data_IF_353409199869
#
_entry.id   IF_353409199869
#
_cell.length_a   1.000
_cell.length_b   1.000
_cell.length_c   1.000
_cell.angle_alpha   90.00
_cell.angle_beta   90.00
_cell.angle_gamma   90.00
#
_symmetry.space_group_name_H-M   'P 1'
#
loop_
_entity.id
_entity.type
_entity.pdbx_description
1 polymer ?
#
# COMPACT_ATOMS: atom_id res chain seq x y z
N UNK A 1 6.98 80.12 7.92
CA UNK A 1 8.11 79.48 7.69
C UNK A 1 7.50 78.01 7.74
N UNK A 2 7.57 76.71 6.40
CA UNK A 2 7.38 75.41 6.55
C UNK A 2 6.34 74.94 7.32
N UNK A 3 5.69 74.31 6.78
CA UNK A 3 4.93 72.56 6.20
C UNK A 3 5.10 71.65 7.20
N UNK A 4 3.92 70.65 6.95
CA UNK A 4 3.04 70.20 5.87
C UNK A 4 2.28 68.89 6.54
N UNK A 5 1.27 68.63 5.72
CA UNK A 5 0.36 67.54 5.39
C UNK A 5 0.02 66.72 6.47
N UNK A 6 -1.26 65.60 7.13
CA UNK A 6 -2.10 65.13 5.98
C UNK A 6 -3.38 64.65 6.83
N UNK A 7 -4.38 64.44 6.07
CA UNK A 7 -5.60 63.68 6.83
C UNK A 7 -5.53 62.51 6.43
N UNK A 8 -6.73 61.61 6.99
CA UNK A 8 -6.69 60.39 6.48
C UNK A 8 -8.24 60.05 7.54
N UNK A 9 -9.89 59.99 7.07
CA UNK A 9 -10.40 59.20 7.59
C UNK A 9 -11.20 58.34 6.45
N UNK A 10 -11.46 57.32 7.21
CA UNK A 10 -12.41 55.64 6.30
C UNK A 10 -13.64 55.87 6.68
N UNK A 11 -14.29 56.02 6.05
CA UNK A 11 -15.61 54.41 5.82
C UNK A 11 -16.23 54.12 5.40
N UNK A 12 -16.40 52.71 6.09
CA UNK A 12 -16.49 51.72 5.19
C UNK A 12 -17.93 51.59 4.43
N UNK A 13 -18.47 51.07 3.60
CA UNK A 13 -20.28 50.56 3.32
C UNK A 13 -19.76 49.28 2.99
N UNK A 14 -21.23 48.42 3.13
CA UNK A 14 -21.21 46.93 3.21
C UNK A 14 -20.69 46.30 1.85
N UNK A 15 -20.36 45.14 1.83
CA UNK A 15 -20.37 44.40 0.42
C UNK A 15 -20.45 42.89 0.72
N UNK A 16 -22.10 43.28 0.85
CA UNK A 16 -22.74 41.66 0.87
C UNK A 16 -23.70 41.71 -0.38
N UNK A 17 -23.68 41.03 -1.50
CA UNK A 17 -24.64 40.65 -2.49
C UNK A 17 -24.09 40.17 -3.72
N UNK A 18 -22.78 39.30 -4.03
CA UNK A 18 -22.75 39.07 -5.36
C UNK A 18 -22.09 37.59 -5.37
N UNK A 19 -22.02 37.00 -4.84
CA UNK A 19 -22.30 35.82 -4.55
C UNK A 19 -23.54 34.70 -5.26
N UNK A 20 -24.30 34.79 -4.37
CA UNK A 20 -25.91 34.26 -4.81
C UNK A 20 -26.59 34.45 -6.24
N UNK A 21 -26.49 35.57 -6.88
CA UNK A 21 -26.56 35.62 -7.89
C UNK A 21 -25.82 34.89 -9.36
N UNK A 22 -24.32 34.74 -9.43
CA UNK A 22 -24.00 34.63 -10.44
C UNK A 22 -23.87 32.96 -10.31
N UNK A 23 -24.49 31.95 -9.38
CA UNK A 23 -24.57 30.57 -9.58
C UNK A 23 -26.24 30.31 -9.98
N UNK A 24 -27.22 31.28 -9.21
CA UNK A 24 -28.67 31.16 -10.05
C UNK A 24 -28.16 31.39 -11.73
N UNK A 25 -27.66 32.15 -12.11
CA UNK A 25 -27.54 32.55 -13.43
C UNK A 25 -26.67 31.21 -14.43
N UNK A 26 -25.82 30.85 -13.80
CA UNK A 26 -25.28 29.65 -14.39
C UNK A 26 -26.02 28.33 -14.16
N UNK A 27 -26.82 27.97 -13.13
CA UNK A 27 -27.85 27.39 -13.23
C UNK A 27 -28.60 26.96 -13.76
N UNK A 28 -29.52 28.15 -14.43
CA UNK A 28 -30.47 28.26 -15.17
C UNK A 28 -30.21 28.27 -16.56
N UNK A 29 -28.93 28.74 -17.17
CA UNK A 29 -28.07 28.12 -18.48
C UNK A 29 -28.07 27.21 -18.22
N UNK A 30 -27.71 26.24 -17.50
CA UNK A 30 -27.91 24.58 -17.42
C UNK A 30 -28.68 24.05 -17.78
N UNK A 31 -29.65 24.44 -17.11
CA UNK A 31 -31.16 23.74 -17.12
C UNK A 31 -31.94 24.12 -18.81
N UNK A 32 -31.60 25.53 -18.95
CA UNK A 32 -31.71 25.55 -20.47
C UNK A 32 -31.37 24.54 -21.36
N UNK A 33 -29.54 24.52 -21.53
CA UNK A 33 -29.13 23.81 -22.52
C UNK A 33 -29.65 22.49 -22.16
N UNK A 34 -29.63 22.09 -20.88
CA UNK A 34 -30.36 20.22 -20.67
C UNK A 34 -31.44 20.58 -20.97
N UNK A 35 -32.13 21.35 -20.92
CA UNK A 35 -34.12 21.28 -22.14
C UNK A 35 -33.86 21.55 -23.59
N UNK A 36 -33.02 22.36 -24.04
CA UNK A 36 -32.52 22.53 -25.13
C UNK A 36 -32.05 20.91 -25.98
N UNK A 37 -30.87 20.31 -25.43
CA UNK A 37 -30.52 19.32 -25.73
C UNK A 37 -31.78 18.03 -25.31
N UNK A 38 -32.40 18.10 -24.83
CA UNK A 38 -33.28 16.67 -24.71
C UNK A 38 -33.86 17.03 -25.77
N UNK A 39 -34.82 18.59 -26.09
CA UNK A 39 -35.88 18.37 -27.09
C UNK A 39 -34.88 18.29 -28.22
N UNK A 40 -34.18 18.60 -28.71
CA UNK A 40 -32.45 18.13 -29.65
C UNK A 40 -32.62 16.50 -30.01
N UNK A 41 -32.33 15.75 -29.13
CA UNK A 41 -32.20 14.53 -28.88
C UNK A 41 -33.69 13.74 -29.15
N UNK A 42 -34.63 14.39 -29.05
CA UNK A 42 -36.04 13.53 -29.33
C UNK A 42 -35.91 14.10 -31.17
N UNK A 43 -36.22 14.52 -31.68
CA UNK A 43 -36.04 15.13 -32.81
C UNK A 43 -34.98 15.28 -33.75
N UNK A 44 -34.13 16.14 -33.39
CA UNK A 44 -32.70 16.74 -34.10
C UNK A 44 -32.05 16.11 -34.89
N UNK A 45 -31.33 16.21 -36.04
CA UNK A 45 -30.75 15.47 -36.87
C UNK A 45 -29.01 14.80 -36.26
N UNK A 46 -28.63 13.52 -36.60
CA UNK A 46 -27.36 13.33 -35.68
C UNK A 46 -26.14 13.69 -35.39
N UNK A 47 -26.00 14.78 -37.01
CA UNK A 47 -25.24 15.71 -37.17
C UNK A 47 -24.91 16.72 -36.27
N UNK A 48 -26.10 17.26 -36.00
CA UNK A 48 -25.78 18.82 -34.73
C UNK A 48 -26.18 17.86 -33.53
N UNK A 49 -26.44 16.84 -32.96
CA UNK A 49 -26.44 15.87 -31.83
C UNK A 49 -24.51 15.66 -31.26
N UNK A 50 -24.32 15.74 -32.91
CA UNK A 50 -22.53 15.31 -32.79
C UNK A 50 -21.83 15.92 -32.59
N UNK A 51 -21.91 17.64 -32.69
CA UNK A 51 -21.49 18.76 -32.73
C UNK A 51 -21.88 19.45 -31.29
N UNK A 52 -22.52 19.21 -31.38
CA UNK A 52 -23.24 19.63 -29.60
C UNK A 52 -22.74 19.06 -28.58
N UNK A 53 -22.28 17.69 -28.79
CA UNK A 53 -21.61 16.61 -28.03
C UNK A 53 -20.22 16.94 -27.72
N UNK A 54 -19.77 17.14 -29.28
CA UNK A 54 -18.26 17.75 -29.17
C UNK A 54 -18.01 18.66 -28.51
N UNK A 55 -19.18 20.14 -28.47
CA UNK A 55 -18.84 21.17 -28.13
C UNK A 55 -19.06 21.23 -26.30
N UNK A 56 -19.62 20.26 -25.99
CA UNK A 56 -19.68 19.72 -24.62
C UNK A 56 -18.54 19.32 -24.06
N UNK A 57 -17.40 18.38 -24.60
CA UNK A 57 -16.12 18.07 -24.42
C UNK A 57 -15.12 18.87 -24.87
N UNK A 58 -15.34 19.69 -25.64
CA UNK A 58 -14.61 20.71 -25.88
C UNK A 58 -13.92 21.59 -24.17
N UNK A 59 -12.46 21.23 -24.21
CA UNK A 59 -11.89 21.95 -22.67
C UNK A 59 -11.51 23.10 -23.61
N UNK A 60 -11.04 24.03 -24.28
CA UNK A 60 -11.01 25.41 -25.12
C UNK A 60 -11.22 26.02 -23.80
N UNK A 61 -12.64 26.10 -23.70
CA UNK A 61 -13.15 27.72 -22.53
C UNK A 61 -12.69 27.62 -21.22
N UNK A 62 -12.12 26.50 -20.80
CA UNK A 62 -11.32 26.40 -19.64
C UNK A 62 -9.73 26.21 -19.06
N UNK A 63 -9.36 26.24 -20.77
CA UNK A 63 -7.62 25.93 -20.47
C UNK A 63 -7.11 27.44 -20.21
N UNK A 64 -6.03 27.07 -19.14
CA UNK A 64 -5.20 28.21 -18.88
C UNK A 64 -3.91 28.38 -18.52
N UNK A 65 -3.12 29.08 -19.50
CA UNK A 65 -1.90 28.80 -19.96
C UNK A 65 -1.81 26.68 -20.19
N UNK A 66 -2.27 26.09 -21.37
CA UNK A 66 -2.11 25.63 -21.77
C UNK A 66 -2.78 24.13 -20.96
N UNK A 67 -3.23 23.92 -19.92
CA UNK A 67 -4.00 23.26 -19.08
C UNK A 67 -4.68 23.70 -18.43
N UNK A 68 -5.94 22.51 -18.30
CA UNK A 68 -7.36 23.42 -16.89
C UNK A 68 -6.77 22.68 -15.74
N UNK A 69 -6.69 24.03 -14.65
CA UNK A 69 -6.51 23.98 -13.76
C UNK A 69 -7.62 23.55 -12.51
N UNK A 70 -7.09 23.05 -11.48
CA UNK A 70 -8.03 22.37 -10.46
C UNK A 70 -9.61 23.45 -10.38
N UNK A 71 -9.29 24.36 -10.02
CA UNK A 71 -10.73 25.20 -9.97
C UNK A 71 -11.78 25.48 -10.90
N UNK A 72 -11.12 24.82 -12.47
CA UNK A 72 -11.70 25.26 -13.92
C UNK A 72 -12.43 23.44 -13.89
N UNK A 73 -11.63 22.55 -13.42
CA UNK A 73 -11.94 21.41 -13.84
C UNK A 73 -13.02 20.89 -13.32
N UNK A 74 -13.30 20.98 -12.17
CA UNK A 74 -15.05 21.18 -11.60
C UNK A 74 -16.32 21.48 -12.69
N UNK A 75 -15.94 22.89 -13.49
CA UNK A 75 -16.71 23.46 -14.34
C UNK A 75 -16.18 22.97 -15.64
N UNK A 76 -15.93 22.19 -16.26
CA UNK A 76 -15.19 21.54 -17.37
C UNK A 76 -16.38 20.20 -16.88
N UNK A 77 -15.67 19.60 -16.22
CA UNK A 77 -16.73 18.06 -15.42
C UNK A 77 -17.99 18.12 -16.04
N UNK A 78 -18.93 19.54 -14.86
CA UNK A 78 -20.18 19.31 -15.11
C UNK A 78 -20.89 20.18 -16.15
N UNK A 79 -19.83 20.42 -17.41
CA UNK A 79 -20.17 20.28 -18.70
C UNK A 79 -20.24 19.43 -19.58
N UNK A 80 -19.03 18.67 -19.13
CA UNK A 80 -18.92 17.41 -19.71
C UNK A 80 -19.84 15.85 -19.61
N UNK A 81 -20.33 16.10 -18.20
CA UNK A 81 -21.40 15.55 -17.45
C UNK A 81 -22.97 15.81 -18.38
N UNK A 82 -23.31 16.93 -18.97
CA UNK A 82 -24.30 17.11 -19.90
C UNK A 82 -23.88 16.75 -21.67
N UNK A 83 -23.11 16.03 -21.77
CA UNK A 83 -22.99 15.38 -22.82
C UNK A 83 -23.38 13.88 -22.55
N UNK A 84 -23.09 12.81 -21.13
CA UNK A 84 -23.95 12.11 -20.75
C UNK A 84 -25.16 12.04 -20.89
N UNK A 85 -25.51 12.98 -20.13
CA UNK A 85 -27.28 13.50 -20.33
C UNK A 85 -28.16 13.51 -21.49
N UNK A 86 -27.06 14.05 -22.65
CA UNK A 86 -27.76 14.00 -23.92
C UNK A 86 -27.97 12.77 -24.36
N UNK A 87 -26.54 12.09 -24.14
CA UNK A 87 -26.64 10.80 -24.76
C UNK A 87 -27.75 9.59 -24.49
N UNK A 88 -27.91 9.25 -23.07
CA UNK A 88 -28.87 8.89 -22.33
C UNK A 88 -30.40 9.27 -22.63
N UNK A 89 -30.23 10.45 -23.28
CA UNK A 89 -31.81 10.68 -23.88
C UNK A 89 -32.52 10.27 -25.25
N UNK A 90 -31.16 9.96 -25.99
CA UNK A 90 -31.16 9.21 -27.40
C UNK A 90 -31.56 7.67 -27.28
N UNK A 91 -31.11 6.52 -26.04
CA UNK A 91 -31.56 6.08 -25.70
C UNK A 91 -33.00 5.96 -25.05
N UNK A 92 -33.21 6.72 -24.34
CA UNK A 92 -34.61 7.35 -23.68
C UNK A 92 -35.84 7.68 -24.88
N UNK A 93 -35.44 7.95 -25.75
CA UNK A 93 -36.18 8.12 -27.15
C UNK A 93 -35.88 7.15 -28.31
N UNK A 94 -35.54 5.94 -27.98
CA UNK A 94 -35.74 5.24 -29.24
C UNK A 94 -34.43 5.29 -30.51
N UNK A 95 -33.47 6.06 -30.05
CA UNK A 95 -32.42 6.27 -30.79
C UNK A 95 -30.85 5.16 -30.23
N UNK A 96 -31.33 4.13 -29.88
CA UNK A 96 -30.16 3.91 -29.14
C UNK A 96 -28.97 3.52 -30.04
N UNK A 97 -29.00 3.27 -31.36
CA UNK A 97 -27.90 2.77 -32.32
C UNK A 97 -27.36 4.23 -32.46
N UNK A 98 -28.13 5.45 -32.38
CA UNK A 98 -27.12 6.94 -32.53
C UNK A 98 -26.17 6.80 -31.03
N UNK A 99 -27.01 6.88 -29.95
CA UNK A 99 -26.36 6.49 -28.82
C UNK A 99 -25.02 5.38 -28.27
N UNK A 100 -25.14 4.58 -29.13
CA UNK A 100 -23.74 3.78 -28.89
C UNK A 100 -22.64 4.33 -29.82
N UNK A 101 -23.10 5.03 -30.80
CA UNK A 101 -22.34 5.59 -31.78
C UNK A 101 -21.18 6.81 -30.88
N UNK A 102 -21.78 8.14 -30.29
CA UNK A 102 -21.89 8.91 -29.75
C UNK A 102 -21.05 8.83 -28.40
N UNK A 103 -21.34 8.15 -27.50
CA UNK A 103 -20.80 7.39 -26.72
C UNK A 103 -19.22 6.51 -26.46
N UNK A 104 -19.01 6.02 -27.70
CA UNK A 104 -17.83 5.63 -28.08
C UNK A 104 -16.87 6.70 -28.69
N UNK A 105 -17.51 7.60 -29.41
CA UNK A 105 -17.11 8.83 -29.89
C UNK A 105 -16.70 10.04 -28.48
N UNK A 106 -17.65 9.49 -27.47
CA UNK A 106 -17.66 11.27 -26.41
C UNK A 106 -16.34 10.19 -25.36
N UNK A 107 -16.28 8.89 -25.24
CA UNK A 107 -15.55 8.71 -24.66
C UNK A 107 -13.89 8.95 -25.74
N UNK A 108 -13.58 8.62 -26.50
CA UNK A 108 -12.73 9.08 -27.09
C UNK A 108 -12.31 10.33 -26.81
N UNK A 109 -13.05 11.35 -27.09
CA UNK A 109 -12.12 12.82 -27.01
C UNK A 109 -12.20 13.53 -25.47
N UNK A 110 -12.95 12.31 -24.60
CA UNK A 110 -12.68 12.49 -23.17
C UNK A 110 -11.12 11.89 -23.00
N UNK A 111 -10.71 11.00 -23.16
CA UNK A 111 -9.74 10.30 -23.11
C UNK A 111 -8.47 11.36 -23.86
N UNK A 112 -8.49 11.97 -24.96
CA UNK A 112 -7.69 12.68 -25.84
C UNK A 112 -7.25 14.29 -24.97
N UNK A 113 -8.29 14.42 -23.74
CA UNK A 113 -8.22 15.30 -23.34
C UNK A 113 -8.06 15.90 -22.28
N UNK A 114 -7.50 14.45 -21.33
CA UNK A 114 -7.41 13.94 -19.73
C UNK A 114 -5.80 14.87 -19.33
N UNK A 115 -4.99 14.19 -20.06
CA UNK A 115 -3.70 14.72 -19.73
C UNK A 115 -3.66 16.16 -19.58
N UNK A 116 -4.29 17.28 -20.00
CA UNK A 116 -4.48 18.40 -20.16
C UNK A 116 -5.45 18.88 -18.47
N UNK A 117 -5.88 17.82 -17.91
CA UNK A 117 -6.59 18.82 -16.68
C UNK A 117 -6.29 18.34 -15.46
N UNK A 118 -6.10 18.97 -14.33
CA UNK A 118 -6.23 18.76 -13.16
C UNK A 118 -7.64 17.86 -12.47
N UNK A 119 -7.51 16.97 -12.47
CA UNK A 119 -8.53 15.96 -12.12
C UNK A 119 -8.72 15.05 -10.49
N UNK A 120 -7.98 16.08 -9.49
CA UNK A 120 -7.45 15.45 -8.80
C UNK A 120 -9.00 15.17 -7.62
N UNK A 121 -9.81 15.50 -7.89
CA UNK A 121 -10.77 15.44 -7.23
C UNK A 121 -11.78 13.78 -8.29
N UNK A 122 -11.37 13.54 -9.44
CA UNK A 122 -12.08 12.74 -9.81
C UNK A 122 -12.93 12.44 -10.92
N UNK A 123 -13.57 13.81 -11.10
CA UNK A 123 -14.19 14.13 -11.87
C UNK A 123 -14.58 13.99 -13.15
N UNK A 124 -13.46 13.73 -13.90
CA UNK A 124 -13.42 12.71 -15.45
C UNK A 124 -14.11 11.62 -15.47
N UNK A 125 -13.14 10.47 -14.29
CA UNK A 125 -13.37 9.50 -13.85
C UNK A 125 -14.65 9.20 -13.89
N UNK A 126 -15.60 10.12 -12.68
CA UNK A 126 -16.99 9.90 -13.19
C UNK A 126 -18.24 9.93 -14.69
N UNK A 127 -17.49 11.07 -15.15
CA UNK A 127 -18.11 11.22 -16.34
C UNK A 127 -17.90 9.96 -17.37
N UNK A 128 -16.22 9.82 -17.69
CA UNK A 128 -15.91 8.16 -18.43
C UNK A 128 -17.06 7.08 -18.10
N UNK A 129 -16.88 6.79 -16.71
CA UNK A 129 -17.93 5.98 -16.08
C UNK A 129 -19.23 5.88 -16.52
N UNK A 130 -20.23 7.27 -16.70
CA UNK A 130 -21.37 7.31 -16.55
C UNK A 130 -21.27 7.75 -17.79
N UNK A 131 -20.46 7.51 -19.24
CA UNK A 131 -20.67 7.39 -20.80
C UNK A 131 -20.57 5.88 -21.08
N UNK A 132 -19.33 5.14 -20.47
CA UNK A 132 -19.48 3.88 -19.77
C UNK A 132 -21.04 2.97 -19.93
N UNK A 133 -21.99 3.84 -18.48
CA UNK A 133 -22.65 3.00 -18.31
C UNK A 133 -24.10 3.70 -19.54
N UNK A 134 -24.28 4.54 -20.37
CA UNK A 134 -25.01 5.06 -21.31
C UNK A 134 -24.90 4.13 -22.25
N UNK A 135 -23.34 3.91 -22.79
CA UNK A 135 -23.49 2.95 -23.95
C UNK A 135 -24.16 1.12 -23.38
N UNK A 136 -23.47 1.59 -22.57
CA UNK A 136 -23.92 -0.62 -21.96
C UNK A 136 -25.67 -0.45 -21.67
N UNK A 137 -26.18 0.94 -21.47
CA UNK A 137 -27.35 0.61 -21.45
C UNK A 137 -28.52 0.99 -22.97
N UNK A 138 -27.48 1.61 -23.98
CA UNK A 138 -28.05 1.97 -25.32
C UNK A 138 -27.74 0.25 -26.42
N UNK A 139 -26.64 -0.39 -25.77
CA UNK A 139 -26.26 -2.05 -26.07
C UNK A 139 -27.28 -2.84 -25.87
N UNK A 140 -27.49 -2.79 -24.52
CA UNK A 140 -28.75 -3.58 -24.21
C UNK A 140 -30.13 -2.93 -24.90
N UNK A 141 -30.53 -1.97 -25.25
CA UNK A 141 -31.37 -1.72 -25.80
C UNK A 141 -31.79 -1.45 -27.73
N UNK A 142 -30.25 -1.51 -28.23
CA UNK A 142 -30.73 -1.51 -29.51
C UNK A 142 -30.25 -3.15 -29.74
N UNK A 143 -29.68 -3.93 -29.17
CA UNK A 143 -28.84 -5.34 -29.20
C UNK A 143 -28.18 -5.12 -30.92
N UNK A 144 -26.69 -4.35 -30.67
CA UNK A 144 -25.99 -4.16 -31.68
C UNK A 144 -25.49 -5.42 -32.21
N UNK A 145 -24.56 -5.94 -33.28
CA UNK A 145 -23.79 -6.86 -34.08
C UNK A 145 -23.12 -7.58 -32.75
N UNK A 146 -22.75 -8.59 -32.31
CA UNK A 146 -21.92 -9.02 -30.85
C UNK A 146 -20.63 -8.90 -31.28
N UNK A 147 -19.83 -9.64 -32.41
CA UNK A 147 -18.67 -9.36 -32.66
C UNK A 147 -18.19 -8.31 -33.04
N UNK A 148 -18.67 -6.84 -33.71
CA UNK A 148 -18.69 -5.96 -33.65
C UNK A 148 -18.17 -4.67 -31.87
N UNK A 149 -19.13 -5.25 -31.45
CA UNK A 149 -19.26 -4.59 -30.24
C UNK A 149 -17.69 -5.61 -28.86
N UNK A 150 -17.70 -6.41 -29.38
CA UNK A 150 -16.63 -7.34 -28.84
C UNK A 150 -15.12 -6.73 -29.38
N UNK A 151 -14.89 -6.76 -30.33
CA UNK A 151 -13.82 -6.19 -31.18
C UNK A 151 -13.97 -4.58 -30.77
N UNK A 152 -14.56 -3.90 -30.52
CA UNK A 152 -14.58 -2.33 -29.92
C UNK A 152 -14.35 -2.04 -28.49
N UNK A 153 -15.01 -3.21 -27.61
CA UNK A 153 -14.44 -3.43 -26.34
C UNK A 153 -13.04 -3.99 -25.69
N UNK A 154 -12.52 -4.79 -26.97
CA UNK A 154 -10.94 -5.47 -26.50
C UNK A 154 -10.56 -3.75 -26.93
N UNK A 155 -10.33 -3.36 -27.97
CA UNK A 155 -9.62 -1.88 -28.56
C UNK A 155 -9.64 -1.30 -27.50
N UNK A 156 -10.69 -0.34 -27.24
CA UNK A 156 -11.09 0.23 -26.46
C UNK A 156 -10.18 0.03 -24.78
N UNK A 157 -10.48 -1.17 -24.73
CA UNK A 157 -9.45 -1.76 -22.76
C UNK A 157 -8.38 -1.89 -23.01
N UNK A 158 -7.53 -1.98 -24.18
CA UNK A 158 -6.23 -2.09 -24.56
C UNK A 158 -5.60 -0.67 -25.00
N UNK A 159 -6.27 0.17 -24.77
CA UNK A 159 -5.93 1.50 -25.82
C UNK A 159 -5.41 2.38 -24.08
N UNK A 160 -4.46 2.50 -23.77
CA UNK A 160 -3.11 3.22 -22.63
C UNK A 160 -4.41 4.91 -22.22
N UNK A 161 -5.12 5.31 -23.41
CA UNK A 161 -5.75 6.63 -22.87
C UNK A 161 -7.38 6.38 -22.39
N UNK A 162 -7.39 4.89 -22.34
CA UNK A 162 -8.86 4.77 -21.56
C UNK A 162 -9.34 4.63 -20.22
N UNK A 163 -8.07 5.44 -19.35
CA UNK A 163 -8.09 4.87 -17.92
C UNK A 163 -9.37 5.41 -17.16
N UNK A 164 -10.34 6.30 -18.04
CA UNK A 164 -11.29 6.94 -17.51
C UNK A 164 -12.59 6.28 -16.97
N UNK A 165 -12.89 5.09 -18.06
CA UNK A 165 -14.29 4.48 -18.16
C UNK A 165 -14.45 3.40 -17.16
N UNK A 166 -13.28 2.57 -16.84
CA UNK A 166 -13.24 1.30 -16.10
C UNK A 166 -13.78 0.17 -17.05
N UNK A 167 -14.10 0.31 -18.35
CA UNK A 167 -14.52 -0.46 -19.06
C UNK A 167 -14.19 -2.08 -18.80
N UNK A 168 -15.30 -2.64 -18.47
CA UNK A 168 -15.18 -4.50 -17.77
C UNK A 168 -16.05 -4.71 -19.30
N UNK A 169 -15.13 -5.64 -20.04
CA UNK A 169 -16.23 -6.69 -21.18
C UNK A 169 -16.94 -7.98 -20.58
N UNK A 170 -16.86 -8.25 -19.52
CA UNK A 170 -17.66 -9.33 -18.66
C UNK A 170 -19.01 -8.41 -18.29
N UNK A 171 -19.27 -7.11 -18.43
CA UNK A 171 -20.27 -6.72 -18.54
C UNK A 171 -21.43 -6.46 -19.10
N UNK A 172 -20.85 -6.72 -20.31
CA UNK A 172 -21.07 -6.82 -21.65
C UNK A 172 -21.83 -8.20 -21.82
N UNK A 173 -21.69 -9.12 -20.67
CA UNK A 173 -21.95 -10.36 -21.67
C UNK A 173 -23.46 -10.66 -21.67
N UNK A 174 -24.05 -10.11 -21.54
CA UNK A 174 -25.45 -10.16 -21.70
C UNK A 174 -26.10 -9.40 -23.37
N UNK A 175 -25.37 -8.50 -23.34
CA UNK A 175 -25.12 -8.03 -24.71
C UNK A 175 -24.61 -8.95 -25.63
N UNK A 176 -23.21 -9.51 -25.69
CA UNK A 176 -22.52 -10.15 -26.35
C UNK A 176 -23.03 -11.42 -26.69
N UNK A 177 -23.80 -12.13 -25.84
CA UNK A 177 -23.56 -13.41 -25.78
C UNK A 177 -22.68 -14.29 -25.48
N UNK A 178 -22.66 -15.91 -26.34
CA UNK A 178 -22.05 -16.55 -26.36
C UNK A 178 -21.19 -16.07 -27.56
N UNK A 179 -21.51 -15.38 -28.47
CA UNK A 179 -20.91 -15.62 -29.80
C UNK A 179 -19.64 -14.35 -29.25
N UNK A 180 -20.14 -13.05 -29.23
CA UNK A 180 -19.33 -11.93 -29.25
C UNK A 180 -18.63 -12.20 -27.73
N UNK A 181 -18.79 -12.90 -26.86
CA UNK A 181 -17.87 -13.28 -25.62
C UNK A 181 -16.78 -14.53 -26.07
N UNK A 182 -16.67 -14.90 -27.30
CA UNK A 182 -15.51 -16.17 -27.99
C UNK A 182 -15.17 -15.24 -28.21
N UNK A 183 -15.60 -13.94 -29.37
CA UNK A 183 -14.50 -13.31 -29.89
C UNK A 183 -13.64 -12.42 -29.36
N UNK A 184 -14.54 -11.50 -27.74
CA UNK A 184 -13.51 -11.13 -27.00
C UNK A 184 -12.31 -11.78 -26.07
N UNK A 185 -12.88 -13.26 -26.07
CA UNK A 185 -11.81 -14.09 -25.81
C UNK A 185 -10.72 -14.16 -26.70
N UNK A 186 -10.68 -14.67 -27.63
CA UNK A 186 -9.64 -14.73 -29.22
C UNK A 186 -9.13 -13.36 -29.44
N UNK A 187 -9.26 -12.05 -29.31
CA UNK A 187 -9.23 -11.21 -29.10
C UNK A 187 -8.07 -10.64 -28.18
N UNK A 188 -8.53 -10.87 -26.99
CA UNK A 188 -7.52 -11.19 -25.15
C UNK A 188 -6.43 -11.70 -25.66
N UNK A 189 -6.55 -13.18 -26.23
CA UNK A 189 -5.31 -13.84 -26.04
C UNK A 189 -4.31 -13.65 -27.49
N UNK A 190 -4.63 -13.34 -28.07
CA UNK A 190 -4.17 -12.52 -29.73
C UNK A 190 -3.04 -11.29 -29.44
N UNK A 191 -4.02 -10.51 -28.57
CA UNK A 191 -3.31 -9.42 -27.66
C UNK A 191 -2.20 -9.50 -27.03
N UNK A 192 -2.53 -10.52 -25.87
CA UNK A 192 -1.33 -10.98 -25.22
C UNK A 192 -0.25 -11.51 -25.77
N UNK A 193 -0.66 -12.46 -26.94
CA UNK A 193 0.50 -13.21 -27.27
C UNK A 193 1.32 -11.92 -28.50
N UNK A 194 1.20 -10.49 -28.77
CA UNK A 194 1.59 -10.03 -29.82
C UNK A 194 2.24 -8.67 -28.54
N UNK A 195 2.14 -8.72 -27.22
CA UNK A 195 2.40 -8.20 -26.62
C UNK A 195 2.62 -8.64 -24.74
N UNK A 196 3.17 -9.76 -24.69
CA UNK A 196 3.55 -10.52 -22.98
C UNK A 196 3.98 -9.42 -21.90
N UNK A 197 4.22 -8.30 -22.50
CA UNK A 197 4.98 -7.31 -21.40
C UNK A 197 3.59 -6.48 -20.60
N UNK A 198 2.84 -6.06 -21.36
CA UNK A 198 1.95 -5.25 -21.55
C UNK A 198 0.87 -5.78 -20.26
N UNK A 199 0.76 -4.12 -19.47
CA UNK A 199 -0.23 -4.66 -18.77
C UNK A 199 -1.62 -4.29 -19.19
N UNK A 200 -2.44 -4.11 -19.85
CA UNK A 200 -3.50 -3.65 -19.98
C UNK A 200 -4.34 -5.24 -20.96
N UNK A 201 -3.18 -6.29 -21.41
CA UNK A 201 -3.11 -7.43 -22.20
C UNK A 201 -3.47 -8.55 -21.21
N UNK A 202 -2.58 -8.02 -20.05
CA UNK A 202 -2.13 -9.31 -18.83
C UNK A 202 -3.64 -9.36 -17.90
N UNK A 203 -3.92 -8.27 -18.18
CA UNK A 203 -5.31 -7.69 -16.98
C UNK A 203 -6.61 -8.41 -17.43
N UNK A 204 -6.59 -8.06 -18.89
CA UNK A 204 -7.74 -8.27 -19.61
C UNK A 204 -7.61 -9.99 -20.08
N UNK A 205 -6.89 -10.39 -19.82
CA UNK A 205 -6.75 -11.99 -20.08
C UNK A 205 -6.96 -12.44 -18.99
N UNK A 206 -6.08 -12.25 -17.89
CA UNK A 206 -6.64 -12.40 -16.45
C UNK A 206 -8.06 -12.39 -16.28
N UNK A 207 -8.63 -11.69 -16.55
CA UNK A 207 -10.01 -11.01 -15.99
C UNK A 207 -10.55 -11.82 -16.54
N UNK A 208 -10.77 -12.22 -17.97
CA UNK A 208 -11.54 -13.43 -18.85
C UNK A 208 -11.21 -14.89 -18.31
N UNK A 209 -9.79 -14.84 -17.79
CA UNK A 209 -9.31 -16.63 -17.76
C UNK A 209 -10.20 -16.69 -16.16
N UNK A 210 -9.91 -15.94 -14.95
CA UNK A 210 -10.67 -16.08 -13.85
C UNK A 210 -12.34 -16.19 -14.40
N UNK A 211 -13.40 -15.58 -14.75
CA UNK A 211 -14.32 -15.48 -15.24
C UNK A 211 -14.59 -17.01 -15.68
N UNK A 212 -14.22 -17.43 -16.47
CA UNK A 212 -14.08 -18.63 -17.62
C UNK A 212 -13.68 -19.79 -16.38
N UNK A 213 -13.28 -19.66 -14.41
CA UNK A 213 -12.64 -20.54 -14.21
C UNK A 213 -11.56 -21.24 -14.88
N UNK A 214 -10.69 -20.76 -15.78
CA UNK A 214 -9.43 -21.65 -16.75
C UNK A 214 -8.73 -20.49 -15.72
N UNK A 215 -7.97 -21.51 -14.97
CA UNK A 215 -6.80 -21.45 -14.10
C UNK A 215 -5.36 -21.87 -14.83
N UNK A 216 -5.71 -22.79 -16.09
CA UNK A 216 -4.68 -23.08 -16.56
C UNK A 216 -4.00 -21.75 -17.46
N UNK A 217 -4.55 -20.98 -17.99
CA UNK A 217 -4.91 -19.43 -18.72
C UNK A 217 -4.06 -18.64 -17.17
N UNK A 218 -4.94 -18.70 -16.24
CA UNK A 218 -4.31 -18.00 -15.08
C UNK A 218 -2.87 -17.87 -14.63
N UNK A 219 -2.74 -19.35 -14.35
CA UNK A 219 -1.19 -20.13 -14.21
C UNK A 219 -0.45 -19.49 -15.67
N UNK A 220 -0.46 -19.57 -16.63
CA UNK A 220 0.18 -19.16 -18.04
C UNK A 220 0.31 -17.82 -17.99
N UNK A 221 -0.26 -17.45 -17.75
CA UNK A 221 0.01 -15.40 -17.69
C UNK A 221 0.42 -14.98 -16.49
N UNK A 222 0.82 -15.15 -15.63
CA UNK A 222 1.77 -14.90 -14.16
C UNK A 222 2.93 -16.01 -14.37
N UNK A 223 2.95 -16.82 -14.85
CA UNK A 223 3.97 -17.36 -15.37
C UNK A 223 4.87 -16.98 -16.65
N UNK A 224 4.54 -16.14 -17.21
CA UNK A 224 5.17 -15.21 -18.21
C UNK A 224 5.88 -14.28 -17.44
N UNK A 225 6.04 -13.60 -16.83
CA UNK A 225 6.53 -12.78 -16.23
C UNK A 225 6.92 -13.01 -14.14
N UNK A 226 7.58 -13.47 -14.13
CA UNK A 226 7.60 -14.35 -12.56
C UNK A 226 9.31 -13.73 -11.90
N UNK A 227 8.40 -12.53 -10.60
CA UNK A 227 9.36 -11.85 -10.03
C UNK A 227 10.25 -12.87 -9.33
N UNK A 228 11.97 -12.09 -9.18
CA UNK A 228 12.60 -12.92 -8.82
C UNK A 228 12.62 -13.33 -7.34
N UNK A 229 11.64 -12.89 -6.16
CA UNK A 229 11.61 -13.10 -4.71
C UNK A 229 10.93 -14.30 -4.84
N UNK A 230 9.82 -14.77 -5.90
CA UNK A 230 8.83 -15.70 -6.05
C UNK A 230 7.71 -15.25 -5.56
N UNK A 231 7.11 -14.09 -5.49
CA UNK A 231 6.11 -13.57 -5.04
C UNK A 231 4.97 -14.08 -6.10
N UNK A 232 5.24 -13.81 -8.03
CA UNK A 232 4.48 -14.45 -8.70
C UNK A 232 4.44 -15.81 -8.31
N UNK A 233 5.25 -16.75 -8.08
CA UNK A 233 4.73 -18.07 -7.68
C UNK A 233 4.32 -18.52 -7.38
N UNK A 234 3.76 -17.37 -5.54
CA UNK A 234 2.90 -17.74 -4.81
C UNK A 234 1.43 -17.15 -5.06
N UNK A 235 1.68 -16.20 -5.99
CA UNK A 235 -0.36 -16.13 -6.72
C UNK A 235 -0.28 -17.34 -7.10
N UNK A 236 0.55 -17.74 -8.17
CA UNK A 236 0.07 -19.33 -9.13
C UNK A 236 -0.64 -20.56 -7.55
N UNK A 237 0.11 -20.37 -6.96
CA UNK A 237 0.37 -21.60 -6.07
C UNK A 237 -1.35 -21.20 -5.16
N UNK A 238 -1.53 -19.89 -4.75
CA UNK A 238 -2.89 -19.58 -4.30
C UNK A 238 -4.23 -19.86 -5.32
N UNK A 239 -3.90 -19.50 -6.47
CA UNK A 239 -4.84 -20.11 -7.89
C UNK A 239 -5.24 -21.25 -8.15
N UNK A 240 -4.53 -21.86 -7.98
CA UNK A 240 -4.44 -23.41 -7.67
C UNK A 240 -4.77 -24.49 -7.12
N UNK A 241 -4.78 -23.45 -5.50
CA UNK A 241 -5.67 -24.09 -4.36
C UNK A 241 -6.51 -23.79 -4.59
N UNK A 242 -7.28 -22.29 -4.67
CA UNK A 242 -8.94 -21.87 -5.14
C UNK A 242 -9.39 -23.00 -5.41
N UNK A 243 -8.60 -23.38 -7.03
CA UNK A 243 -9.31 -24.37 -8.28
C UNK A 243 -9.05 -25.93 -7.36
N UNK A 244 -8.83 -26.44 -6.38
CA UNK A 244 -8.98 -27.77 -5.76
C UNK A 244 -7.61 -28.21 -6.27
N UNK A 245 -6.01 -27.69 -7.00
CA UNK A 245 -4.82 -28.39 -7.23
C UNK A 245 -4.39 -27.93 -6.36
N UNK A 246 -4.26 -29.36 -5.15
CA UNK A 246 -2.91 -28.92 -4.30
C UNK A 246 -1.57 -29.22 -4.81
N UNK A 247 -1.95 -30.10 -5.66
CA UNK A 247 -0.26 -30.96 -5.48
C UNK A 247 0.42 -30.01 -6.82
N UNK A 248 -0.06 -29.16 -7.39
CA UNK A 248 0.97 -28.22 -8.45
C UNK A 248 0.90 -27.28 -7.63
N UNK A 249 -0.28 -26.22 -6.92
CA UNK A 249 0.13 -25.30 -5.59
C UNK A 249 1.39 -25.68 -5.28
N UNK A 250 1.47 -26.88 -4.34
CA UNK A 250 2.65 -26.64 -3.56
C UNK A 250 4.12 -27.20 -4.57
N UNK A 251 4.00 -27.78 -5.89
CA UNK A 251 5.33 -27.80 -7.18
C UNK A 251 5.52 -26.22 -7.01
N UNK A 252 4.78 -25.28 -7.62
CA UNK A 252 4.76 -24.27 -7.71
C UNK A 252 5.68 -23.49 -6.54
N UNK A 253 5.22 -23.51 -5.42
CA UNK A 253 5.70 -22.36 -4.18
C UNK A 253 7.34 -23.35 -4.11
N UNK A 254 7.17 -25.12 -4.15
CA UNK A 254 8.68 -25.38 -3.94
C UNK A 254 9.38 -24.91 -5.38
N UNK A 255 9.14 -24.91 -6.60
CA UNK A 255 9.78 -23.56 -7.67
C UNK A 255 10.26 -22.30 -7.05
N UNK A 256 9.54 -21.64 -6.69
CA UNK A 256 9.38 -20.09 -6.32
C UNK A 256 10.22 -19.82 -5.02
N UNK A 257 10.22 -21.11 -4.11
CA UNK A 257 11.62 -21.00 -3.26
C UNK A 257 13.30 -21.38 -4.23
N UNK A 258 13.41 -22.65 -4.85
CA UNK A 258 14.28 -23.05 -5.44
C UNK A 258 14.73 -21.84 -6.53
N UNK A 259 13.94 -21.46 -7.20
CA UNK A 259 14.75 -20.09 -7.99
C UNK A 259 14.89 -19.12 -7.27
N UNK A 260 14.04 -18.51 -6.52
CA UNK A 260 14.59 -17.73 -5.47
C UNK A 260 15.89 -17.67 -4.80
N UNK A 261 16.48 -19.12 -4.83
CA UNK A 261 17.79 -19.44 -4.06
C UNK A 261 18.96 -18.38 -4.54
N UNK A 262 18.75 -17.60 -5.27
CA UNK A 262 19.72 -17.06 -5.74
C UNK A 262 20.51 -15.44 -4.97
N UNK A 263 20.69 -14.31 -5.73
CA UNK A 263 21.21 -13.22 -5.27
C UNK A 263 19.81 -12.78 -3.83
N UNK A 264 18.48 -13.04 -4.61
CA UNK A 264 17.18 -12.35 -4.16
C UNK A 264 17.08 -13.23 -2.82
N UNK A 265 16.44 -12.97 -1.62
CA UNK A 265 15.84 -13.62 -0.71
C UNK A 265 13.97 -13.71 -1.03
N UNK A 266 13.68 -15.18 -1.34
CA UNK A 266 12.99 -15.87 -1.09
C UNK A 266 11.64 -14.65 -0.44
N UNK A 267 10.18 -14.61 -0.78
CA UNK A 267 9.41 -13.61 -0.48
C UNK A 267 9.11 -14.56 0.90
N UNK A 268 8.61 -13.85 2.09
CA UNK A 268 8.14 -14.42 3.38
C UNK A 268 7.20 -14.76 3.37
N UNK A 269 6.11 -14.19 2.54
CA UNK A 269 4.43 -15.06 2.30
C UNK A 269 4.72 -16.08 1.58
N UNK A 270 5.44 -16.80 0.78
CA UNK A 270 5.92 -17.85 0.33
C UNK A 270 6.47 -19.16 1.01
N UNK A 271 7.51 -18.54 1.91
CA UNK A 271 7.96 -19.23 3.02
C UNK A 271 6.84 -19.52 3.93
N UNK A 272 6.18 -18.51 4.57
CA UNK A 272 5.21 -19.23 4.97
C UNK A 272 3.58 -19.91 4.91
N UNK A 273 3.57 -19.89 3.62
CA UNK A 273 2.61 -20.54 2.48
C UNK A 273 2.71 -21.87 2.54
N UNK A 274 4.60 -22.16 2.13
CA UNK A 274 4.65 -23.50 2.19
C UNK A 274 4.90 -24.16 3.36
N UNK A 275 5.64 -23.66 4.47
CA UNK A 275 6.13 -24.31 5.44
C UNK A 275 4.67 -24.79 6.29
N UNK A 276 3.60 -24.12 6.13
CA UNK A 276 2.11 -24.79 6.14
C UNK A 276 1.46 -25.23 5.34
N UNK A 277 1.74 -25.30 4.14
CA UNK A 277 1.16 -26.92 3.37
C UNK A 277 2.46 -27.78 4.07
N UNK A 278 3.66 -27.82 4.16
CA UNK A 278 4.54 -29.05 4.57
C UNK A 278 3.87 -29.03 5.94
N UNK A 279 3.44 -28.75 6.92
CA UNK A 279 2.84 -28.78 8.28
C UNK A 279 1.19 -29.75 7.76
N UNK A 280 0.55 -28.84 7.15
CA UNK A 280 -0.98 -30.65 6.55
C UNK A 280 -0.54 -31.59 5.97
N UNK A 281 0.45 -31.65 5.10
CA UNK A 281 0.87 -32.68 4.42
C UNK A 281 2.32 -33.70 5.22
N UNK A 282 2.18 -33.24 6.67
CA UNK A 282 2.63 -34.33 7.71
C UNK A 282 4.13 -34.14 7.68
N UNK A 283 4.74 -33.12 6.70
CA UNK A 283 6.32 -32.82 6.06
C UNK A 283 7.02 -31.87 6.86
N UNK A 284 6.62 -32.19 8.56
CA UNK A 284 7.19 -31.50 9.17
C UNK A 284 8.66 -30.61 9.05
N UNK A 285 9.72 -31.96 8.82
CA UNK A 285 11.20 -31.92 8.54
C UNK A 285 11.31 -31.06 7.59
N UNK A 286 10.59 -31.02 6.07
CA UNK A 286 11.14 -29.92 4.95
C UNK A 286 10.26 -28.78 5.89
N UNK A 287 9.71 -28.36 6.72
CA UNK A 287 9.53 -27.00 7.20
C UNK A 287 10.28 -26.81 8.20
N UNK A 288 11.35 -27.46 8.74
CA UNK A 288 12.29 -27.47 9.44
C UNK A 288 13.69 -26.78 8.45
N UNK A 289 13.40 -27.65 7.39
CA UNK A 289 14.78 -27.18 6.77
C UNK A 289 14.28 -25.95 5.85
N UNK A 290 13.19 -25.71 5.92
CA UNK A 290 13.26 -24.45 5.21
C UNK A 290 13.66 -23.31 6.02
N UNK A 291 13.20 -23.27 6.90
CA UNK A 291 13.18 -22.40 8.38
C UNK A 291 14.53 -21.81 8.36
N UNK A 292 15.50 -23.08 8.50
CA UNK A 292 16.56 -23.33 8.47
C UNK A 292 17.43 -22.11 7.46
N UNK A 293 17.47 -22.51 6.22
CA UNK A 293 17.41 -21.78 5.22
C UNK A 293 17.27 -20.32 4.97
N UNK A 294 16.15 -20.05 5.96
CA UNK A 294 15.64 -18.63 6.04
C UNK A 294 16.45 -17.75 6.77
N UNK A 295 16.57 -18.72 7.64
CA UNK A 295 17.52 -18.33 9.11
C UNK A 295 18.99 -17.93 8.33
N UNK A 296 19.52 -18.77 7.85
CA UNK A 296 20.91 -18.59 7.09
C UNK A 296 20.74 -17.33 6.04
N UNK A 297 19.62 -17.36 5.69
CA UNK A 297 19.65 -16.07 4.50
C UNK A 297 19.56 -14.19 5.19
N UNK A 298 18.45 -14.61 6.14
CA UNK A 298 18.11 -13.71 7.26
C UNK A 298 18.05 -13.87 8.68
N UNK A 299 19.55 -13.21 9.30
CA UNK A 299 20.03 -13.44 10.67
C UNK A 299 18.99 -12.74 11.05
N UNK A 300 17.60 -12.45 11.51
CA UNK A 300 16.59 -11.84 12.10
C UNK A 300 16.33 -13.34 14.04
N UNK A 301 15.58 -12.09 14.71
CA UNK A 301 14.94 -12.60 15.86
C UNK A 301 13.54 -13.77 15.09
N UNK A 302 13.27 -12.95 14.23
CA UNK A 302 11.70 -13.39 13.89
C UNK A 302 11.94 -14.75 13.46
N UNK A 303 13.09 -14.96 12.09
CA UNK A 303 13.70 -16.07 11.59
C UNK A 303 14.25 -17.36 12.75
N UNK A 304 14.67 -16.71 13.85
CA UNK A 304 15.07 -17.53 14.64
C UNK A 304 13.98 -18.19 15.83
N UNK A 305 12.81 -17.60 15.95
CA UNK A 305 11.76 -17.79 16.35
C UNK A 305 10.89 -18.56 15.48
N UNK A 306 10.71 -18.35 14.23
CA UNK A 306 9.77 -19.47 13.27
C UNK A 306 10.61 -20.59 12.94
N UNK A 307 12.24 -20.72 13.46
CA UNK A 307 13.02 -21.90 13.44
C UNK A 307 12.85 -23.12 14.57
N UNK A 308 12.50 -21.86 15.58
CA UNK A 308 12.44 -22.70 16.59
C UNK A 308 10.88 -23.11 16.60
N UNK A 309 9.85 -22.31 16.74
CA UNK A 309 8.43 -23.19 16.20
C UNK A 309 8.30 -24.52 15.93
N UNK A 310 9.13 -24.41 14.23
CA UNK A 310 8.62 -25.75 13.75
C UNK A 310 9.77 -26.61 13.89
N UNK A 311 11.02 -26.43 14.75
CA UNK A 311 11.88 -27.40 15.15
C UNK A 311 11.34 -27.94 16.59
N UNK A 312 10.44 -27.04 17.61
CA UNK A 312 9.70 -27.71 18.55
C UNK A 312 8.73 -28.92 17.94
N UNK A 313 8.08 -28.22 17.13
CA UNK A 313 6.80 -29.63 16.42
C UNK A 313 7.08 -31.11 16.14
N UNK A 314 8.77 -31.08 15.93
CA UNK A 314 9.20 -32.14 15.57
C UNK A 314 9.63 -32.93 16.66
N UNK A 315 10.05 -32.23 18.04
CA UNK A 315 11.20 -32.74 18.90
C UNK A 315 12.53 -32.24 18.87
N UNK A 316 12.99 -31.55 17.67
CA UNK A 316 13.92 -31.19 16.67
C UNK A 316 15.32 -30.39 17.65
N UNK A 317 14.33 -29.28 18.41
CA UNK A 317 14.71 -27.79 19.02
C UNK A 317 16.33 -27.91 19.44
N UNK A 318 16.67 -28.89 20.23
CA UNK A 318 17.94 -28.83 21.15
C UNK A 318 19.18 -28.61 19.46
N UNK A 319 19.14 -29.56 18.82
CA UNK A 319 19.64 -29.61 17.76
C UNK A 319 19.58 -28.78 16.53
N UNK A 320 18.98 -27.75 16.29
CA UNK A 320 18.66 -26.88 15.53
C UNK A 320 19.20 -25.32 16.09
N UNK A 321 18.80 -25.28 17.43
CA UNK A 321 19.26 -24.34 18.36
C UNK A 321 21.02 -24.03 18.61
N UNK A 322 21.45 -25.07 18.43
CA UNK A 322 23.40 -24.95 18.67
C UNK A 322 23.78 -24.49 16.90
N UNK A 323 22.68 -25.28 16.21
CA UNK A 323 23.05 -24.37 14.76
C UNK A 323 22.68 -23.24 14.09
N UNK A 324 21.78 -22.47 14.95
CA UNK A 324 21.69 -21.66 14.93
C UNK A 324 22.01 -20.86 15.24
N UNK A 325 22.28 -20.84 16.43
CA UNK A 325 23.18 -19.75 17.80
C UNK A 325 24.60 -19.96 17.22
N UNK A 326 25.32 -21.03 16.54
CA UNK A 326 26.83 -21.29 15.45
C UNK A 326 26.50 -20.50 14.88
N UNK A 327 25.34 -20.24 13.94
CA UNK A 327 25.40 -19.46 12.49
C UNK A 327 25.14 -17.74 12.82
N UNK A 328 24.36 -17.68 14.47
CA UNK A 328 24.43 -16.48 14.61
C UNK A 328 25.82 -15.87 15.23
N UNK A 329 26.76 -16.53 16.41
CA UNK A 329 27.84 -16.32 16.36
C UNK A 329 28.86 -15.52 15.68
N UNK A 330 28.81 -16.60 14.26
CA UNK A 330 29.96 -16.41 13.23
C UNK A 330 29.69 -15.37 12.53
N UNK A 331 28.36 -14.84 12.44
CA UNK A 331 27.99 -13.42 11.89
C UNK A 331 28.53 -11.93 12.63
N UNK A 332 27.82 -12.41 14.02
CA UNK A 332 28.42 -11.27 15.30
C UNK A 332 30.01 -10.98 14.82
N UNK A 333 30.68 -12.41 14.91
CA UNK A 333 32.10 -12.18 14.64
C UNK A 333 32.34 -11.58 13.56
N UNK A 334 31.73 -11.29 12.61
CA UNK A 334 31.97 -11.11 11.19
C UNK A 334 31.33 -9.39 11.37
N UNK A 335 30.29 -9.54 11.57
CA UNK A 335 29.94 -7.84 11.45
C UNK A 335 30.28 -7.23 12.81
N UNK A 336 31.11 -6.15 12.56
CA UNK A 336 31.66 -5.12 13.85
C UNK A 336 30.08 -4.37 13.93
N UNK A 337 29.90 -4.12 15.36
CA UNK A 337 28.10 -3.63 15.69
C UNK A 337 28.14 -2.21 14.75
N UNK A 338 26.96 -2.73 13.94
CA UNK A 338 26.53 -1.70 13.10
C UNK A 338 25.70 -0.69 14.25
N UNK A 339 25.93 0.74 13.43
CA UNK A 339 24.94 1.56 14.27
C UNK A 339 23.41 1.33 14.55
N UNK A 340 22.82 0.24 13.51
CA UNK A 340 21.46 0.65 13.20
C UNK A 340 21.03 -0.50 14.66
N UNK A 341 21.73 -1.27 15.03
CA UNK A 341 21.47 -2.80 15.59
C UNK A 341 22.41 -3.80 16.49
N UNK A 342 21.91 -4.49 17.64
CA UNK A 342 23.61 -4.67 18.01
C UNK A 342 23.06 -6.35 17.65
N UNK A 343 24.18 -7.18 17.68
CA UNK A 343 24.01 -8.87 17.59
C UNK A 343 22.69 -9.47 17.36
N UNK A 344 22.28 -9.97 16.60
CA UNK A 344 20.54 -10.83 16.44
C UNK A 344 21.23 -11.99 17.82
N UNK A 345 22.52 -12.72 17.70
CA UNK A 345 22.57 -13.42 18.59
C UNK A 345 22.21 -13.72 20.20
N UNK A 346 22.11 -12.05 20.69
CA UNK A 346 21.64 -12.08 21.82
C UNK A 346 20.63 -11.60 21.87
N UNK A 347 19.79 -11.22 20.93
CA UNK A 347 18.27 -11.29 21.16
C UNK A 347 17.99 -12.36 21.41
N UNK A 348 18.40 -13.41 20.19
CA UNK A 348 17.85 -15.00 20.34
C UNK A 348 18.17 -15.43 21.24
N UNK A 349 19.54 -15.54 22.15
CA UNK A 349 19.78 -15.99 23.49
C UNK A 349 19.03 -15.42 24.23
N UNK A 350 18.70 -14.40 24.65
CA UNK A 350 17.34 -13.32 25.41
C UNK A 350 16.42 -14.47 25.08
N UNK A 351 15.50 -14.42 24.10
CA UNK A 351 14.19 -14.90 23.53
C UNK A 351 14.33 -16.55 24.09
N UNK A 352 15.85 -17.31 24.21
CA UNK A 352 15.54 -18.07 24.58
C UNK A 352 15.75 -18.75 26.10
N UNK A 353 15.57 -17.76 26.55
CA UNK A 353 15.98 -17.45 28.40
C UNK A 353 17.25 -17.97 28.34
N UNK A 354 18.33 -17.72 27.81
CA UNK A 354 19.92 -18.17 27.88
C UNK A 354 20.66 -17.05 28.47
N UNK A 355 19.99 -16.27 29.39
CA UNK A 355 20.51 -15.15 29.86
C UNK A 355 22.03 -15.11 30.33
N UNK A 356 22.63 -16.56 30.44
CA UNK A 356 24.59 -16.39 30.74
C UNK A 356 25.15 -16.06 29.70
N UNK A 357 24.51 -17.35 28.31
CA UNK A 357 24.88 -17.21 27.39
C UNK A 357 24.84 -15.52 26.87
N UNK A 358 23.92 -15.19 26.59
CA UNK A 358 23.39 -13.90 26.28
C UNK A 358 24.43 -12.60 27.00
N UNK A 359 24.81 -12.70 28.15
CA UNK A 359 25.64 -11.46 28.96
C UNK A 359 26.87 -11.87 28.39
N UNK A 360 27.43 -13.01 27.86
CA UNK A 360 28.42 -13.75 27.65
C UNK A 360 28.97 -13.23 26.50
N UNK A 361 28.15 -13.58 25.61
CA UNK A 361 27.73 -12.80 23.97
C UNK A 361 27.91 -11.45 23.92
N UNK A 362 27.00 -10.71 24.46
CA UNK A 362 27.31 -9.51 24.59
C UNK A 362 28.60 -8.86 25.16
N UNK A 363 29.08 -9.07 26.42
CA UNK A 363 30.54 -8.77 26.26
C UNK A 363 31.90 -9.00 25.36
N UNK A 364 31.75 -10.26 24.55
CA UNK A 364 32.70 -11.03 23.24
C UNK A 364 32.40 -10.49 22.36
N UNK A 365 30.71 -9.89 21.55
CA UNK A 365 30.75 -9.25 20.33
C UNK A 365 30.55 -8.11 20.66
N UNK A 366 30.52 -7.22 21.59
CA UNK A 366 29.61 -6.13 22.02
C UNK A 366 28.32 -5.92 21.64
N UNK A 367 27.71 -5.10 22.54
CA UNK A 367 25.84 -5.47 22.36
C UNK A 367 25.78 -3.44 22.11
N UNK A 368 24.33 -3.25 21.84
CA UNK A 368 23.72 -2.65 21.64
C UNK A 368 22.84 -1.87 22.76
N UNK A 369 22.70 -0.82 23.08
CA UNK A 369 22.32 -0.02 24.41
C UNK A 369 21.10 -0.19 24.64
N UNK A 370 20.23 -0.87 23.85
CA UNK A 370 18.54 -1.56 24.10
C UNK A 370 19.01 -3.19 24.49
N UNK A 371 20.06 -3.71 23.80
CA UNK A 371 19.98 -4.97 24.11
C UNK A 371 21.08 -4.83 25.56
N UNK A 372 21.81 -4.60 26.06
CA UNK A 372 22.42 -4.16 27.47
C UNK A 372 20.90 -3.71 28.59
N UNK A 373 20.13 -3.02 27.97
CA UNK A 373 19.17 -2.67 29.42
C UNK A 373 18.30 -3.75 29.16
N UNK A 374 17.91 -4.59 28.33
CA UNK A 374 16.99 -6.00 28.23
C UNK A 374 17.90 -7.00 29.19
N UNK A 375 18.82 -7.02 29.02
CA UNK A 375 20.07 -8.03 29.59
C UNK A 375 20.12 -7.72 31.06
N UNK A 376 20.57 -6.18 31.29
CA UNK A 376 20.67 -5.88 32.60
C UNK A 376 19.06 -6.23 33.13
N UNK A 377 17.86 -6.05 32.65
CA UNK A 377 16.26 -6.29 33.16
C UNK A 377 16.15 -7.84 33.52
N UNK A 378 16.38 -8.43 32.88
CA UNK A 378 16.33 -10.50 33.04
C UNK A 378 17.58 -10.46 33.98
N UNK A 379 18.86 -10.03 34.06
CA UNK A 379 19.66 -10.37 35.20
C UNK A 379 19.42 -9.83 36.44
N UNK A 380 19.00 -8.91 36.50
CA UNK A 380 18.40 -8.02 37.90
C UNK A 380 18.62 -9.00 38.96
N UNK A 381 17.87 -9.99 38.76
CA UNK A 381 18.08 -10.99 39.76
C UNK A 381 18.86 -12.00 40.42
N UNK A 382 19.55 -12.18 39.56
CA UNK A 382 20.92 -13.08 39.64
C UNK A 382 22.02 -12.45 39.36
N UNK A 383 22.09 -11.40 38.76
CA UNK A 383 23.60 -10.96 38.65
C UNK A 383 23.55 -9.16 38.78
N UNK A 384 22.79 -8.69 40.60
CA UNK A 384 22.28 -7.49 40.52
C UNK A 384 23.37 -6.40 40.39
N UNK A 385 24.68 -6.56 40.74
CA UNK A 385 25.81 -5.98 40.58
C UNK A 385 26.28 -5.67 39.06
N UNK A 386 25.83 -6.54 37.87
CA UNK A 386 26.57 -6.38 37.12
C UNK A 386 25.02 -5.66 36.27
N UNK A 387 24.44 -5.74 36.73
CA UNK A 387 22.61 -5.00 35.81
C UNK A 387 23.08 -3.65 36.59
N UNK A 388 23.62 -3.04 37.40
CA UNK A 388 24.00 -1.95 38.27
C UNK A 388 24.69 -0.89 37.27
N UNK A 389 26.15 -1.80 36.86
CA UNK A 389 26.57 -1.16 35.73
C UNK A 389 26.06 -1.42 34.63
N UNK A 390 25.33 -1.73 34.13
CA UNK A 390 24.72 -1.29 32.72
C UNK A 390 23.88 -0.14 33.22
N UNK A 391 22.83 -0.07 34.04
CA UNK A 391 21.95 0.96 34.29
C UNK A 391 23.18 2.26 34.41
N UNK A 392 23.86 2.72 35.28
CA UNK A 392 24.99 3.50 35.55
C UNK A 392 25.09 3.87 33.90
N UNK A 393 26.17 3.14 32.98
CA UNK A 393 26.55 3.50 32.07
C UNK A 393 25.69 4.02 30.98
N UNK A 394 23.93 3.46 31.12
CA UNK A 394 22.73 3.88 30.44
C UNK A 394 22.74 5.39 30.70
N UNK A 395 22.38 5.59 32.14
CA UNK A 395 22.06 6.96 32.16
C UNK A 395 22.61 7.81 31.78
N UNK A 396 23.92 7.54 32.44
CA UNK A 396 25.15 8.98 32.21
C UNK A 396 24.84 9.73 31.09
N UNK A 397 24.64 9.37 29.24
CA UNK A 397 24.56 10.53 28.73
C UNK A 397 22.99 10.65 29.05
N UNK A 398 22.31 10.31 29.51
CA UNK A 398 20.68 11.01 29.55
C UNK A 398 20.68 12.46 30.55
N UNK A 399 21.69 12.11 31.67
CA UNK A 399 22.08 13.14 32.59
C UNK A 399 22.34 14.14 31.89
N UNK A 400 23.09 14.30 30.52
CA UNK A 400 23.72 15.44 30.10
C UNK A 400 22.65 16.03 28.66
N UNK A 401 21.56 15.27 28.62
CA UNK A 401 20.59 15.89 27.65
C UNK A 401 19.12 16.42 28.12
N UNK A 402 18.33 17.11 27.61
CA UNK A 402 17.67 17.81 28.13
C UNK A 402 16.17 17.31 26.96
N UNK A 403 15.30 17.26 27.67
CA UNK A 403 13.80 16.66 26.92
C UNK A 403 12.70 15.79 27.86
N UNK A 404 11.36 15.78 27.71
CA UNK A 404 10.57 15.57 28.89
C UNK A 404 10.43 13.67 28.33
N UNK A 405 11.21 13.16 27.33
CA UNK A 405 11.43 11.80 26.82
C UNK A 405 12.89 11.48 27.58
N UNK A 406 13.56 12.06 27.94
CA UNK A 406 15.06 12.19 28.32
C UNK A 406 14.86 11.59 29.67
N UNK A 407 14.51 12.64 30.46
CA UNK A 407 13.95 12.85 31.58
C UNK A 407 12.86 11.50 32.27
N UNK A 408 11.77 10.94 31.51
CA UNK A 408 11.29 10.08 31.97
C UNK A 408 12.07 8.93 31.64
N UNK A 409 12.98 8.24 30.76
CA UNK A 409 14.21 7.38 30.07
C UNK A 409 14.78 7.60 31.29
N UNK A 410 15.46 8.47 31.41
CA UNK A 410 16.14 8.67 32.84
C UNK A 410 15.53 8.05 34.27
N UNK A 411 14.98 8.75 34.89
CA UNK A 411 13.69 8.58 36.09
C UNK A 411 13.70 7.12 36.02
N UNK A 412 13.05 5.85 34.88
CA UNK A 412 13.15 4.73 34.67
C UNK A 412 14.25 3.89 35.03
N UNK A 413 15.15 4.39 34.45
CA UNK A 413 16.44 3.86 34.84
C UNK A 413 17.63 4.08 36.29
N UNK A 414 16.90 5.29 36.63
CA UNK A 414 16.93 5.34 38.28
C UNK A 414 16.59 4.63 38.89
N UNK A 415 14.80 4.02 38.86
CA UNK A 415 14.31 3.02 39.72
C UNK A 415 14.66 1.53 39.52
N UNK A 416 15.53 1.16 38.40
CA UNK A 416 16.40 -0.03 38.16
C UNK A 416 17.42 -0.07 38.90
N UNK A 417 18.53 1.24 38.89
CA UNK A 417 19.53 1.34 39.67
C UNK A 417 19.29 1.24 41.08
N UNK A 418 17.81 1.69 41.87
CA UNK A 418 17.36 1.70 42.93
C UNK A 418 16.68 0.14 43.40
N UNK A 419 16.30 -0.64 42.82
CA UNK A 419 16.09 -1.98 42.74
C UNK A 419 17.56 -2.65 42.85
N UNK A 420 18.25 -2.44 41.84
CA UNK A 420 20.05 -3.42 42.01
C UNK A 420 20.29 -2.70 43.49
N UNK A 421 20.85 -1.50 43.75
CA UNK A 421 21.11 -1.64 45.53
C UNK A 421 20.38 -1.86 46.35
N UNK A 422 19.20 -2.32 46.41
CA UNK A 422 18.44 -2.57 47.79
C UNK A 422 18.70 -4.21 47.50
N UNK A 423 18.37 -4.76 46.60
CA UNK A 423 19.23 -6.47 46.28
C UNK A 423 20.53 -6.35 46.59
N UNK A 424 21.57 -5.39 46.72
CA UNK A 424 23.03 -5.27 47.19
C UNK A 424 23.11 -5.24 48.49
N UNK A 425 22.08 -4.42 49.14
CA UNK A 425 22.04 -4.34 50.41
C UNK A 425 22.82 -2.71 50.77
N UNK A 426 22.97 -1.81 49.52
CA UNK A 426 23.70 -0.76 49.55
C UNK A 426 22.98 0.13 49.11
N UNK A 427 21.95 0.76 49.70
CA UNK A 427 20.94 2.01 49.84
C UNK A 427 21.44 2.91 50.42
N UNK A 428 22.03 3.13 51.15
CA UNK A 428 23.25 4.61 51.34
C UNK A 428 23.46 4.92 50.42
N UNK A 429 24.62 4.17 49.17
CA UNK A 429 25.41 4.64 48.07
C UNK A 429 24.07 4.84 47.25
N UNK A 430 22.90 4.06 46.80
CA UNK A 430 21.92 5.31 46.45
C UNK A 430 21.42 6.37 46.70
N UNK A 431 21.45 6.08 47.64
CA UNK A 431 20.84 7.51 48.13
C UNK A 431 21.86 8.82 48.18
N UNK A 432 22.81 8.36 48.04
CA UNK A 432 24.24 9.09 47.81
C UNK A 432 24.25 9.80 46.83
N UNK A 433 24.12 9.27 45.54
CA UNK A 433 23.97 8.90 44.16
C UNK A 433 23.00 10.15 44.06
N UNK A 434 21.83 9.47 43.93
CA UNK A 434 20.37 10.56 43.64
C UNK A 434 20.62 11.86 43.87
N UNK A 435 20.91 12.25 45.48
CA UNK A 435 21.16 13.72 46.08
C UNK A 435 22.19 13.84 45.22
N UNK A 436 23.25 13.72 44.72
CA UNK A 436 24.60 14.32 44.36
C UNK A 436 23.92 14.77 43.20
N UNK A 437 22.97 13.70 42.27
CA UNK A 437 22.27 13.83 41.11
C UNK A 437 21.32 15.22 40.63
N UNK A 438 20.33 14.82 41.94
CA UNK A 438 19.43 16.43 42.20
C UNK A 438 20.12 17.77 42.35
N UNK A 439 21.67 17.25 42.84
CA UNK A 439 22.42 18.61 43.29
C UNK A 439 23.03 19.05 41.82
N UNK A 440 23.92 18.29 41.17
CA UNK A 440 24.17 18.66 40.07
C UNK A 440 23.23 19.30 39.25
N UNK A 441 22.18 19.07 38.75
CA UNK A 441 20.90 19.05 37.84
C UNK A 441 19.42 20.07 38.55
N UNK A 442 19.59 20.91 39.75
CA UNK A 442 18.70 20.88 40.06
C UNK A 442 18.28 22.60 39.03
N UNK A 443 18.61 23.11 38.39
CA UNK A 443 18.44 24.24 37.03
C UNK A 443 17.41 23.09 36.53
N UNK A 444 17.33 21.80 36.11
CA UNK A 444 15.99 21.42 35.17
C UNK A 444 14.81 20.80 36.41
N UNK A 445 14.26 21.92 35.83
CA UNK A 445 12.90 21.96 36.62
C UNK A 445 11.87 21.02 36.55
N UNK A 446 11.54 19.94 35.57
CA UNK A 446 10.90 18.75 34.88
C UNK A 446 11.51 17.98 35.35
N UNK A 447 12.68 17.81 35.22
CA UNK A 447 13.65 16.43 36.21
C UNK A 447 13.21 16.70 37.71
N UNK A 448 13.01 17.25 38.26
CA UNK A 448 13.20 17.53 39.61
C UNK A 448 11.74 16.95 39.46
N UNK A 449 10.73 17.60 39.00
CA UNK A 449 9.44 17.58 39.38
C UNK A 449 9.26 15.51 39.01
N UNK A 450 9.51 15.43 38.07
CA UNK A 450 9.51 14.10 37.78
C UNK A 450 10.04 12.65 38.85
N UNK A 451 11.31 13.55 39.36
CA UNK A 451 12.12 12.52 40.25
C UNK A 451 11.72 12.38 41.63
N UNK A 452 10.93 14.04 42.22
CA UNK A 452 9.44 13.98 43.38
C UNK A 452 8.50 12.79 43.02
N UNK A 453 7.93 12.56 41.86
CA UNK A 453 6.69 11.70 41.96
C UNK A 453 7.39 10.46 41.93
N UNK A 454 8.34 9.69 41.63
CA UNK A 454 8.63 8.92 41.31
C UNK A 454 9.52 8.13 43.18
N UNK A 455 9.43 9.09 44.08
CA UNK A 455 9.66 9.31 44.98
C UNK A 455 11.73 8.86 45.24
N UNK A 456 12.50 9.57 43.87
CA UNK A 456 13.73 9.62 43.35
C UNK A 456 14.37 10.44 44.60
#
# INVERSE_FOLDING_TARGET
MASRQRAGSTLWPAATARSSGAGADRQDRQVRRRLELRAASAGGDLAEIRTRISELLDVTPFVRYGYVEYADARAYGEQAAQAVSAITALTSTGRAEDAIHLSREAMRLLSEVQDGIDDSDGRLSGVGTALAEAHLDACRTARPDPDETGQWLVRHVLNDLNDLTDIDPLEYADVLGEQGMVTVRQLAVEAWRGNRTGWAEKYLLERLARAGNDVDTVVAVHAADLAPGGSTHLVIARELDTAGRPDESLRWAERGIKEASGPVTPDIALVDYLCDRYTRADRLSDAVALRRVVLAAHRSLVAHQQLRTAAQSVGCWQAERERALALLRADAQRQQSSWYGGPVLIDALLDDEDIAAAWQAAAETGAHDRQWLALADQARTSRPSDALRVYLRLAEPLTKQTGNTIYEQLTNLLSSVRDCHRRLGTEDEYMSYVAALRAAHKRKRNLMRLLDRRGL
#
